data_IF_964011055360
#
_entry.id   IF_964011055360
#
_cell.length_a   1.000
_cell.length_b   1.000
_cell.length_c   1.000
_cell.angle_alpha   90.00
_cell.angle_beta   90.00
_cell.angle_gamma   90.00
#
_symmetry.space_group_name_H-M   'P 1'
#
loop_
_entity.id
_entity.type
_entity.pdbx_description
1 polymer ?
#
# COMPACT_ATOMS: atom_id res chain seq x y z
N UNK A 1 15.40 24.15 10.20
CA UNK A 1 15.96 22.96 10.54
C UNK A 1 14.98 22.37 10.84
N UNK A 2 14.01 21.38 10.33
CA UNK A 2 12.97 20.94 11.14
C UNK A 2 13.17 19.33 11.50
N UNK A 3 12.67 19.34 12.98
CA UNK A 3 13.08 18.27 13.67
C UNK A 3 12.46 17.24 13.45
N UNK A 4 11.47 17.11 12.32
CA UNK A 4 10.46 15.29 12.30
C UNK A 4 10.83 15.02 10.77
N UNK A 5 11.75 14.58 10.55
CA UNK A 5 11.92 13.47 9.42
C UNK A 5 12.25 12.07 9.70
N UNK A 6 12.32 11.36 11.12
CA UNK A 6 12.40 10.41 11.59
C UNK A 6 11.33 9.70 11.54
N UNK A 7 10.21 9.47 11.82
CA UNK A 7 9.13 8.60 11.60
C UNK A 7 8.02 8.34 10.54
N UNK A 8 8.64 8.88 9.30
CA UNK A 8 7.89 8.38 8.11
C UNK A 8 8.76 7.76 7.65
N UNK A 9 7.73 6.33 6.87
CA UNK A 9 9.04 5.18 5.97
C UNK A 9 9.21 5.83 5.03
N UNK A 10 10.72 5.82 4.64
CA UNK A 10 11.62 5.70 3.33
C UNK A 10 11.44 5.10 2.76
N UNK A 11 11.17 5.17 1.45
CA UNK A 11 11.09 4.76 -0.07
C UNK A 11 12.77 3.73 -0.07
N UNK A 12 12.77 3.13 -0.46
CA UNK A 12 13.60 1.93 -1.11
C UNK A 12 14.49 2.74 -2.02
N UNK A 13 14.10 3.77 -2.84
CA UNK A 13 14.80 4.46 -3.91
C UNK A 13 13.49 5.29 -4.67
N UNK A 14 14.36 6.48 -4.71
CA UNK A 14 13.84 7.53 -5.01
C UNK A 14 13.25 7.85 -6.53
N UNK A 15 14.46 6.81 -7.39
CA UNK A 15 14.12 7.65 -8.69
C UNK A 15 13.81 5.78 -9.18
N UNK A 16 12.96 5.22 -8.62
CA UNK A 16 12.01 4.35 -9.64
C UNK A 16 11.36 4.93 -10.26
N UNK A 17 10.70 4.38 -11.28
CA UNK A 17 9.71 5.00 -12.46
C UNK A 17 8.48 4.46 -11.49
N UNK A 18 7.15 5.06 -11.71
CA UNK A 18 6.28 5.58 -11.87
C UNK A 18 5.32 4.90 -12.45
N UNK A 19 4.84 3.73 -12.27
CA UNK A 19 3.50 3.14 -13.35
C UNK A 19 2.52 3.57 -13.57
N UNK A 20 1.95 4.48 -12.40
CA UNK A 20 0.65 5.31 -12.30
C UNK A 20 0.90 6.81 -12.68
N UNK A 21 1.98 7.13 -13.13
CA UNK A 21 2.13 8.61 -12.76
C UNK A 21 0.80 9.46 -12.46
N UNK A 22 0.01 9.46 -13.69
CA UNK A 22 -1.21 10.68 -13.24
C UNK A 22 -2.06 9.99 -12.09
N UNK A 23 -1.92 9.22 -11.26
CA UNK A 23 -3.06 9.01 -9.84
C UNK A 23 -1.81 9.99 -8.81
N UNK A 24 -1.71 10.85 -8.11
CA UNK A 24 -1.29 11.48 -7.11
C UNK A 24 -0.66 10.18 -6.07
N UNK A 25 -0.16 10.51 -5.58
CA UNK A 25 -0.11 10.06 -3.60
C UNK A 25 -0.96 10.56 -2.98
N UNK A 26 -0.66 9.93 -1.96
CA UNK A 26 -1.80 10.02 -0.82
C UNK A 26 -1.09 11.24 0.06
N UNK A 27 -1.76 12.21 0.66
CA UNK A 27 -1.22 13.34 1.34
C UNK A 27 -0.07 13.08 2.50
N UNK A 28 -0.27 11.57 3.30
CA UNK A 28 0.64 11.09 3.61
C UNK A 28 0.61 9.73 4.12
N UNK A 29 1.55 8.90 4.53
CA UNK A 29 1.99 7.55 4.83
C UNK A 29 1.29 7.28 5.39
N UNK A 30 0.45 6.43 5.84
CA UNK A 30 -0.42 5.73 7.10
C UNK A 30 0.57 5.01 7.76
N UNK A 31 0.59 5.34 9.08
CA UNK A 31 1.56 4.39 10.22
C UNK A 31 0.56 3.98 11.47
N UNK A 32 -0.09 2.95 11.57
CA UNK A 32 -1.45 3.10 12.60
C UNK A 32 -0.61 3.39 13.81
N UNK A 33 -1.46 4.55 14.77
CA UNK A 33 -0.71 5.07 15.59
C UNK A 33 -0.30 6.27 15.65
N UNK A 34 0.23 6.79 14.61
CA UNK A 34 1.12 7.88 14.01
C UNK A 34 0.72 9.12 13.08
N UNK A 35 -0.74 8.75 12.54
CA UNK A 35 -1.15 9.36 11.90
C UNK A 35 -2.65 9.38 11.57
N UNK A 36 -3.59 10.04 11.21
CA UNK A 36 -5.25 10.03 11.12
C UNK A 36 -5.35 8.66 10.11
N UNK A 37 -6.55 7.36 10.79
CA UNK A 37 -6.64 6.43 10.07
C UNK A 37 -6.90 7.05 8.56
N UNK A 38 -6.86 6.39 7.31
CA UNK A 38 -7.56 7.00 5.74
C UNK A 38 -8.72 7.03 5.81
N UNK A 39 -9.34 5.84 6.00
CA UNK A 39 -10.95 5.86 5.98
C UNK A 39 -11.67 6.00 6.97
N UNK A 40 -11.81 5.59 8.32
CA UNK A 40 -12.38 5.86 9.16
C UNK A 40 -12.90 7.41 9.98
N UNK A 41 -10.61 8.06 10.13
CA UNK A 41 -11.05 9.19 10.57
C UNK A 41 -11.66 10.58 9.36
N UNK A 42 -12.05 11.32 10.08
CA UNK A 42 -12.38 12.65 9.28
C UNK A 42 -11.75 13.35 8.32
N UNK A 43 -10.26 13.26 9.35
CA UNK A 43 -9.03 13.84 8.58
C UNK A 43 -8.28 12.89 7.54
N UNK A 44 -8.99 11.79 7.88
CA UNK A 44 -8.03 10.30 7.21
C UNK A 44 -8.32 10.71 5.35
N UNK A 45 -7.30 10.51 4.60
CA UNK A 45 -6.57 11.32 3.06
C UNK A 45 -7.71 10.36 2.68
N UNK A 46 -8.86 9.42 2.71
CA UNK A 46 -9.63 8.75 1.82
C UNK A 46 -11.00 8.69 2.76
N UNK A 47 -11.13 9.62 3.61
CA UNK A 47 -12.36 9.27 4.60
C UNK A 47 -13.46 10.22 3.62
N UNK A 48 -15.02 9.07 3.75
CA UNK A 48 -16.18 9.87 2.84
C UNK A 48 -15.51 9.17 1.05
N UNK A 49 -14.91 8.71 0.83
CA UNK A 49 -14.44 8.44 -0.45
C UNK A 49 -15.21 6.57 -1.04
N UNK A 50 -15.94 6.61 -1.84
CA UNK A 50 -16.48 5.74 -2.44
C UNK A 50 -14.77 4.40 -2.48
N UNK A 51 -15.19 3.13 -1.86
CA UNK A 51 -13.96 2.21 -2.30
C UNK A 51 -14.28 2.03 -3.78
N UNK A 52 -12.98 1.51 -4.31
CA UNK A 52 -12.88 1.22 -5.75
C UNK A 52 -13.16 -0.08 -6.52
N UNK A 53 -13.84 0.29 -7.58
CA UNK A 53 -14.60 -1.14 -8.10
C UNK A 53 -13.20 -1.72 -8.73
N UNK A 54 -13.35 -2.86 -7.92
CA UNK A 54 -12.02 -3.49 -8.89
C UNK A 54 -12.45 -4.80 -9.56
N UNK A 55 -11.92 -5.04 -10.84
CA UNK A 55 -11.79 -5.84 -11.69
C UNK A 55 -11.15 -7.15 -11.40
N UNK A 56 -10.71 -8.36 -11.49
CA UNK A 56 -10.37 -9.72 -11.19
C UNK A 56 -9.33 -9.20 -12.22
N UNK A 57 -7.90 -9.36 -10.93
CA UNK A 57 -6.32 -9.48 -11.75
C UNK A 57 -6.19 -11.27 -12.36
N UNK A 58 -5.22 -11.23 -13.10
CA UNK A 58 -4.93 -12.81 -14.14
C UNK A 58 -3.74 -12.36 -14.56
N UNK A 59 -2.93 -13.23 -15.07
CA UNK A 59 -2.08 -12.93 -15.58
C UNK A 59 -1.71 -11.90 -16.53
N UNK A 60 -2.80 -12.51 -17.55
CA UNK A 60 -2.65 -11.48 -18.96
C UNK A 60 -3.36 -10.21 -18.67
N UNK A 61 -3.20 -9.70 -17.56
CA UNK A 61 -4.49 -7.99 -17.59
C UNK A 61 -3.36 -7.16 -16.54
N UNK A 62 -2.44 -7.74 -15.95
CA UNK A 62 -1.98 -7.11 -14.52
C UNK A 62 -0.83 -6.16 -15.16
N UNK A 63 -0.34 -5.65 -16.01
CA UNK A 63 -0.22 -4.35 -17.04
C UNK A 63 -0.69 -3.94 -17.02
N UNK A 64 -1.84 -3.66 -17.26
CA UNK A 64 -3.32 -2.97 -17.80
C UNK A 64 -4.00 -2.58 -16.41
N UNK A 65 -3.81 -3.24 -15.42
CA UNK A 65 -4.22 -2.96 -14.07
C UNK A 65 -4.01 -1.71 -13.68
N UNK A 66 -4.48 -0.43 -13.24
CA UNK A 66 -4.42 0.82 -12.93
C UNK A 66 -4.00 0.77 -11.23
N UNK A 67 -4.90 -0.65 -10.90
CA UNK A 67 -4.80 -0.41 -9.17
C UNK A 67 -3.33 -1.34 -8.46
N UNK A 68 -2.94 -2.33 -9.87
CA UNK A 68 -1.89 -3.38 -9.20
C UNK A 68 -0.63 -2.20 -9.80
N UNK A 69 -0.85 -1.56 -10.58
CA UNK A 69 0.69 -0.85 -10.83
C UNK A 69 0.56 0.35 -9.78
N UNK A 70 -0.75 1.29 -9.25
CA UNK A 70 -0.41 2.25 -8.42
C UNK A 70 0.01 1.24 -6.89
N UNK A 71 -0.27 0.33 -6.87
CA UNK A 71 -0.11 -0.17 -5.41
C UNK A 71 1.07 -0.90 -5.15
N UNK A 72 2.08 -0.75 -6.75
CA UNK A 72 3.38 -1.24 -6.83
C UNK A 72 4.47 0.43 -6.47
N UNK A 73 3.76 1.13 -7.15
CA UNK A 73 3.88 3.09 -7.12
C UNK A 73 3.84 2.88 -5.29
N UNK A 74 2.88 2.78 -4.95
CA UNK A 74 2.90 2.73 -2.76
C UNK A 74 3.52 2.19 -2.31
N UNK A 75 4.15 0.92 -2.85
CA UNK A 75 4.74 0.03 -1.94
C UNK A 75 6.43 0.53 -1.90
N UNK A 76 7.10 0.90 -3.41
CA UNK A 76 8.31 1.38 -4.00
C UNK A 76 8.48 2.84 -3.01
N UNK A 77 7.46 3.58 -2.97
CA UNK A 77 7.30 5.23 -2.15
C UNK A 77 7.10 4.95 -0.75
N UNK A 78 7.39 3.92 -0.23
CA UNK A 78 6.60 3.32 0.71
C UNK A 78 5.40 3.80 1.99
N UNK A 79 4.43 3.77 1.06
CA UNK A 79 3.16 4.23 1.50
C UNK A 79 2.35 1.97 1.52
N UNK A 80 3.14 1.90 2.19
CA UNK A 80 3.15 0.31 2.16
C UNK A 80 1.33 0.09 2.88
N UNK A 81 1.28 0.51 3.53
CA UNK A 81 -0.45 0.61 3.92
C UNK A 81 -1.23 0.63 3.12
N UNK A 82 -1.32 1.82 2.33
CA UNK A 82 -1.97 2.02 1.08
C UNK A 82 -2.19 0.97 -0.26
N UNK A 83 -0.89 0.61 0.02
CA UNK A 83 -0.61 -0.57 -1.19
C UNK A 83 -0.96 -1.60 -0.75
N UNK A 84 -1.02 -2.23 0.40
CA UNK A 84 -1.67 -3.03 1.10
C UNK A 84 -3.57 -3.41 0.85
N UNK A 85 -3.66 -2.23 1.03
CA UNK A 85 -5.32 -1.96 0.50
C UNK A 85 -5.80 -1.92 -0.83
N UNK A 86 -4.32 -1.36 -1.64
CA UNK A 86 -4.88 -1.40 -3.14
C UNK A 86 -4.95 -2.89 -3.54
N UNK A 87 -3.73 -3.71 -2.76
CA UNK A 87 -3.68 -5.27 -3.54
C UNK A 87 -4.96 -6.05 -2.52
N UNK A 88 -5.46 -5.65 -1.25
CA UNK A 88 -6.46 -6.63 -0.68
C UNK A 88 -7.77 -6.25 -1.53
N UNK A 89 -8.34 -4.97 -2.33
CA UNK A 89 -9.41 -5.17 -2.63
C UNK A 89 -9.40 -5.83 -4.14
N UNK A 90 -8.13 -6.11 -5.12
CA UNK A 90 -7.89 -6.99 -5.81
C UNK A 90 -8.08 -8.25 -5.54
N UNK A 91 -7.24 -8.77 -4.42
CA UNK A 91 -6.98 -10.04 -3.67
C UNK A 91 -8.81 -10.65 -3.47
N UNK A 92 -9.63 -9.64 -3.13
CA UNK A 92 -10.91 -10.16 -2.52
C UNK A 92 -11.74 -10.81 -4.00
N UNK A 93 -11.35 -10.38 -5.38
CA UNK A 93 -12.32 -10.99 -6.44
C UNK A 93 -11.18 -11.19 -7.44
N UNK A 94 -9.58 -11.93 -7.26
CA UNK A 94 -9.50 -12.61 -8.14
C UNK A 94 -9.19 -13.91 -7.74
N UNK A 95 -9.35 -14.57 -8.73
CA UNK A 95 -9.06 -15.94 -8.73
C UNK A 95 -7.27 -17.05 -8.14
N UNK A 96 -7.19 -17.59 -7.83
CA UNK A 96 -6.10 -18.70 -8.05
C UNK A 96 -5.53 -18.85 -9.15
N UNK A 97 -4.02 -18.65 -9.44
CA UNK A 97 -3.27 -18.20 -8.44
C UNK A 97 -2.46 -17.17 -8.03
N UNK A 98 -3.46 -16.08 -8.72
CA UNK A 98 -3.47 -14.70 -8.83
C UNK A 98 -3.27 -13.84 -7.37
N UNK A 99 -4.52 -14.83 -7.30
CA UNK A 99 -4.88 -14.11 -5.56
C UNK A 99 -3.92 -14.44 -4.56
N UNK A 100 -3.31 -15.66 -4.43
CA UNK A 100 -2.06 -16.05 -3.69
C UNK A 100 -1.22 -15.06 -3.91
N UNK A 101 -0.65 -15.00 -5.12
CA UNK A 101 0.81 -13.96 -5.37
C UNK A 101 0.15 -12.58 -4.49
N UNK A 102 -1.12 -12.47 -4.93
CA UNK A 102 -1.60 -10.96 -4.08
C UNK A 102 -1.21 -11.13 -2.51
N UNK A 103 -1.83 -12.46 -1.98
CA UNK A 103 -1.51 -12.33 -0.74
C UNK A 103 -0.11 -12.06 -0.03
N UNK A 104 1.07 -12.74 -1.09
CA UNK A 104 2.25 -12.05 -0.46
C UNK A 104 2.51 -11.32 -0.48
N UNK A 105 2.00 -9.77 -1.52
CA UNK A 105 2.36 -9.13 -1.69
C UNK A 105 1.50 -7.83 0.13
N UNK A 106 0.35 -8.34 0.30
CA UNK A 106 -0.52 -7.90 1.24
C UNK A 106 0.31 -7.97 2.45
N UNK A 107 0.87 -9.57 2.82
CA UNK A 107 1.89 -9.82 3.90
C UNK A 107 3.55 -9.38 3.93
N UNK A 108 3.73 -9.36 2.84
CA UNK A 108 5.11 -8.33 2.78
C UNK A 108 4.64 -6.72 3.06
N UNK A 109 3.97 -6.03 2.53
CA UNK A 109 3.30 -4.78 3.18
C UNK A 109 3.18 -4.83 4.30
N UNK A 110 2.05 -5.54 5.16
CA UNK A 110 2.11 -5.90 6.10
C UNK A 110 3.47 -5.43 7.35
N UNK A 111 4.66 -6.51 7.04
CA UNK A 111 5.67 -7.17 7.44
C UNK A 111 7.10 -5.37 7.72
N UNK A 112 6.82 -4.65 6.53
CA UNK A 112 7.81 -3.23 6.37
C UNK A 112 7.04 -2.39 7.19
N UNK A 113 5.53 -2.09 7.20
CA UNK A 113 4.68 -1.56 8.23
C UNK A 113 5.32 -2.41 9.88
N UNK A 114 5.46 -3.34 10.17
CA UNK A 114 5.58 -3.73 11.76
C UNK A 114 7.12 -3.63 12.18
N UNK A 115 7.92 -3.74 11.05
CA UNK A 115 9.62 -3.44 11.15
C UNK A 115 9.70 -2.29 10.92
N UNK A 116 8.81 -1.12 10.64
CA UNK A 116 9.33 0.48 11.00
C UNK A 116 8.80 0.97 12.33
N UNK A 117 7.22 0.15 12.40
CA UNK A 117 6.81 0.08 13.67
C UNK A 117 8.18 -0.16 15.24
N UNK A 118 8.91 -1.19 14.81
CA UNK A 118 10.18 -1.34 15.56
C UNK A 118 9.63 -3.02 16.82
N UNK A 119 8.64 -3.40 15.94
CA UNK A 119 7.57 -4.88 16.21
C UNK A 119 8.69 -5.98 15.57
N UNK A 120 9.44 -6.08 15.85
CA UNK A 120 10.82 -7.44 15.39
C UNK A 120 9.76 -8.80 15.51
N UNK A 121 8.61 -8.65 16.67
CA UNK A 121 7.96 -9.80 16.84
C UNK A 121 7.08 -10.58 15.89
N UNK A 122 6.20 -9.12 15.43
CA UNK A 122 5.11 -9.83 14.47
C UNK A 122 5.83 -9.76 13.08
N UNK A 123 7.12 -9.71 12.83
CA UNK A 123 7.79 -9.74 11.48
C UNK A 123 8.27 -11.37 11.20
N UNK A 124 8.13 -12.10 12.07
CA UNK A 124 8.63 -13.72 12.15
C UNK A 124 7.40 -14.53 11.70
N UNK A 125 5.91 -13.74 11.98
CA UNK A 125 4.76 -15.01 11.54
C UNK A 125 4.19 -14.18 10.66
N UNK A 126 4.47 -13.78 9.29
CA UNK A 126 3.65 -13.49 8.29
C UNK A 126 3.84 -15.07 7.27
#
# INVERSE_FOLDING_TARGET
MNPESHDEPTPFDLTWPRYAPRRPFPSYRFIPGRAPHPITHPDGHSHGRPEPVFAPLTERNWRESGEYLFGVDLYNFAYWWEAHEAWEGLWRVSAEPVAGFLQGWIQCSGALIKAHMGDEGGTRRL
#
